data_IF_808238045153
#
_entry.id   IF_808238045153
#
_cell.length_a   1.000
_cell.length_b   1.000
_cell.length_c   1.000
_cell.angle_alpha   90.00
_cell.angle_beta   90.00
_cell.angle_gamma   90.00
#
_symmetry.space_group_name_H-M   'P 1'
#
loop_
_entity.id
_entity.type
_entity.pdbx_description
1 polymer ?
#
# COMPACT_ATOMS: atom_id res chain seq x y z
N UNK A 1 -6.61 -10.05 -24.71
CA UNK A 1 -7.65 -9.73 -23.34
C UNK A 1 -7.75 -10.78 -22.69
N UNK A 2 -7.65 -11.40 -21.73
CA UNK A 2 -8.25 -12.66 -21.28
C UNK A 2 -10.35 -12.24 -20.87
N UNK A 3 -11.46 -12.57 -21.43
CA UNK A 3 -12.55 -12.02 -21.37
C UNK A 3 -13.25 -12.57 -20.52
N UNK A 4 -13.58 -12.08 -18.72
CA UNK A 4 -14.27 -12.83 -17.94
C UNK A 4 -15.77 -13.10 -18.56
N UNK A 5 -15.92 -12.07 -19.35
CA UNK A 5 -17.91 -12.20 -19.73
C UNK A 5 -17.65 -14.08 -20.50
N UNK A 6 -16.72 -13.92 -21.29
CA UNK A 6 -16.62 -15.20 -22.53
C UNK A 6 -16.23 -16.67 -21.61
N UNK A 7 -15.46 -16.38 -20.57
CA UNK A 7 -15.49 -17.95 -20.13
C UNK A 7 -16.35 -17.81 -19.17
N UNK A 8 -17.82 -16.93 -18.62
CA UNK A 8 -18.28 -17.57 -17.97
C UNK A 8 -20.00 -17.79 -18.83
N UNK A 9 -19.97 -17.37 -19.85
CA UNK A 9 -21.02 -17.76 -21.24
C UNK A 9 -20.64 -18.75 -21.34
N UNK A 10 -19.11 -19.36 -22.09
CA UNK A 10 -18.70 -20.39 -22.31
C UNK A 10 -19.36 -21.89 -21.04
N UNK A 11 -18.62 -21.23 -19.63
CA UNK A 11 -18.84 -22.35 -18.64
C UNK A 11 -20.65 -22.37 -18.29
N UNK A 12 -21.39 -21.25 -18.62
CA UNK A 12 -22.71 -21.45 -18.66
C UNK A 12 -23.60 -22.64 -19.70
N UNK A 13 -23.17 -22.63 -20.86
CA UNK A 13 -23.44 -22.78 -21.68
C UNK A 13 -22.68 -24.55 -21.65
N UNK A 14 -21.79 -25.24 -21.79
CA UNK A 14 -20.94 -26.08 -21.72
C UNK A 14 -21.27 -26.58 -20.79
N UNK A 15 -21.20 -26.21 -19.21
CA UNK A 15 -21.34 -27.04 -18.23
C UNK A 15 -22.52 -26.96 -17.53
N UNK A 16 -23.56 -27.18 -18.03
CA UNK A 16 -25.27 -27.05 -17.71
C UNK A 16 -25.27 -27.95 -16.39
N UNK A 17 -25.00 -29.29 -16.26
CA UNK A 17 -24.60 -29.96 -15.41
C UNK A 17 -24.50 -29.48 -13.97
N UNK A 18 -23.56 -28.49 -13.71
CA UNK A 18 -22.96 -27.89 -12.56
C UNK A 18 -23.93 -26.93 -12.23
N UNK A 19 -24.04 -26.92 -10.91
CA UNK A 19 -24.94 -25.90 -10.14
C UNK A 19 -24.48 -24.47 -10.10
N UNK A 20 -24.72 -23.54 -9.95
CA UNK A 20 -24.35 -22.05 -9.96
C UNK A 20 -22.92 -21.89 -9.25
N UNK A 21 -22.78 -22.31 -8.09
CA UNK A 21 -21.53 -21.74 -7.46
C UNK A 21 -20.61 -22.85 -7.90
N UNK A 22 -20.73 -24.19 -8.54
CA UNK A 22 -19.37 -25.30 -9.15
C UNK A 22 -19.15 -24.36 -10.51
N UNK A 23 -19.68 -23.60 -11.21
CA UNK A 23 -19.44 -22.92 -12.45
C UNK A 23 -18.67 -21.65 -12.06
N UNK A 24 -19.17 -20.59 -11.17
CA UNK A 24 -18.18 -19.70 -10.76
C UNK A 24 -16.97 -20.13 -9.98
N UNK A 25 -16.84 -21.29 -9.70
CA UNK A 25 -15.56 -21.93 -9.36
C UNK A 25 -14.61 -22.10 -10.17
N UNK A 26 -15.05 -22.90 -11.33
CA UNK A 26 -14.38 -23.13 -12.93
C UNK A 26 -13.86 -22.06 -13.84
N UNK A 27 -14.72 -21.00 -13.86
CA UNK A 27 -14.85 -19.69 -14.02
C UNK A 27 -13.72 -18.79 -13.94
N UNK A 28 -13.79 -18.54 -12.49
CA UNK A 28 -12.79 -18.42 -11.53
C UNK A 28 -11.32 -19.02 -11.76
N UNK A 29 -10.82 -20.07 -12.24
CA UNK A 29 -9.67 -20.67 -12.01
C UNK A 29 -9.59 -20.37 -13.49
N UNK A 30 -10.10 -20.93 -14.63
CA UNK A 30 -9.97 -20.77 -15.74
C UNK A 30 -9.32 -19.73 -16.30
N UNK A 31 -10.09 -18.09 -15.57
CA UNK A 31 -9.84 -16.96 -16.06
C UNK A 31 -8.45 -16.13 -15.12
N UNK A 32 -8.07 -16.98 -14.35
CA UNK A 32 -7.00 -16.85 -13.56
C UNK A 32 -5.87 -18.05 -14.30
N UNK A 33 -5.76 -18.71 -14.78
CA UNK A 33 -5.32 -19.67 -15.35
C UNK A 33 -4.74 -18.72 -16.77
N UNK A 34 -5.85 -18.71 -17.48
CA UNK A 34 -5.32 -17.59 -18.54
C UNK A 34 -4.92 -16.55 -18.60
N UNK A 35 -5.13 -15.92 -17.72
CA UNK A 35 -4.02 -14.56 -16.97
C UNK A 35 -2.47 -14.62 -16.92
N UNK A 36 -2.75 -15.72 -16.30
CA UNK A 36 -0.92 -15.98 -15.24
C UNK A 36 0.01 -16.35 -16.70
N UNK A 37 -0.58 -17.37 -17.47
CA UNK A 37 -0.19 -18.11 -18.56
C UNK A 37 -0.34 -17.47 -19.90
N UNK A 38 -0.94 -16.81 -20.18
CA UNK A 38 -1.11 -15.68 -21.62
C UNK A 38 -1.87 -16.37 -22.54
N UNK A 39 -2.71 -17.40 -22.05
CA UNK A 39 -3.06 -18.61 -22.96
C UNK A 39 -5.14 -18.53 -23.34
N UNK A 40 -5.58 -18.99 -24.19
CA UNK A 40 -7.29 -18.74 -24.53
C UNK A 40 -7.41 -20.32 -23.55
N UNK A 41 -8.70 -19.85 -22.43
CA UNK A 41 -9.24 -20.80 -22.15
C UNK A 41 -10.07 -21.53 -22.28
N UNK A 42 -9.79 -22.15 -23.46
CA UNK A 42 -10.09 -23.57 -24.16
C UNK A 42 -8.60 -23.86 -24.24
N UNK A 43 -7.75 -23.58 -24.51
CA UNK A 43 -6.16 -24.27 -24.21
C UNK A 43 -5.66 -24.90 -23.19
N UNK A 44 -6.59 -24.42 -22.13
CA UNK A 44 -6.26 -24.54 -20.89
C UNK A 44 -7.36 -26.04 -20.73
N UNK A 45 -8.46 -26.52 -21.35
CA UNK A 45 -9.49 -27.30 -21.37
C UNK A 45 -9.14 -28.84 -22.43
N UNK A 46 -8.26 -28.32 -23.37
CA UNK A 46 -8.03 -29.12 -24.20
C UNK A 46 -7.72 -30.53 -23.92
N UNK A 47 -7.03 -30.75 -22.50
CA UNK A 47 -6.57 -31.82 -21.72
C UNK A 47 -7.57 -32.44 -21.23
N UNK A 48 -8.47 -31.50 -20.74
CA UNK A 48 -9.88 -32.22 -20.41
C UNK A 48 -10.65 -32.58 -21.42
N UNK A 49 -10.64 -33.77 -22.60
CA UNK A 49 -11.26 -34.17 -23.65
C UNK A 49 -12.58 -34.22 -22.89
N UNK A 50 -13.33 -34.41 -24.40
CA UNK A 50 -14.66 -34.77 -24.23
C UNK A 50 -15.30 -36.15 -23.23
N UNK A 51 -16.38 -35.89 -22.36
CA UNK A 51 -16.88 -36.74 -21.31
C UNK A 51 -17.24 -36.35 -20.36
N UNK A 52 -17.92 -37.21 -19.74
CA UNK A 52 -18.84 -36.96 -18.24
C UNK A 52 -17.94 -37.07 -17.36
N UNK A 53 -16.84 -35.68 -17.34
CA UNK A 53 -16.27 -35.03 -16.04
C UNK A 53 -16.86 -35.19 -14.87
N UNK A 54 -16.71 -35.31 -13.65
CA UNK A 54 -16.90 -35.12 -12.37
C UNK A 54 -16.44 -33.62 -12.15
N UNK A 55 -17.13 -32.99 -11.35
CA UNK A 55 -17.13 -31.49 -10.86
C UNK A 55 -15.58 -31.82 -10.00
N UNK A 56 -14.91 -32.52 -9.34
CA UNK A 56 -14.01 -33.07 -8.11
C UNK A 56 -12.58 -33.29 -9.08
N UNK A 57 -12.80 -33.74 -10.20
CA UNK A 57 -12.24 -34.12 -10.96
C UNK A 57 -11.10 -32.44 -11.97
N UNK A 58 -11.95 -31.98 -12.77
CA UNK A 58 -12.04 -30.75 -12.81
C UNK A 58 -11.30 -29.64 -12.19
N UNK A 59 -11.83 -29.32 -10.73
CA UNK A 59 -11.41 -28.69 -9.98
C UNK A 59 -9.96 -29.30 -9.67
N UNK A 60 -10.02 -30.47 -9.29
CA UNK A 60 -8.47 -30.48 -8.80
C UNK A 60 -7.36 -30.09 -10.13
N UNK A 61 -7.79 -30.60 -10.94
CA UNK A 61 -6.85 -30.47 -12.50
C UNK A 61 -6.42 -28.78 -12.28
N UNK A 62 -7.47 -27.74 -12.41
CA UNK A 62 -7.63 -26.55 -12.46
C UNK A 62 -6.73 -25.81 -11.22
N UNK A 63 -7.28 -26.87 -10.17
CA UNK A 63 -6.13 -26.17 -8.85
C UNK A 63 -5.27 -26.81 -8.87
N UNK A 64 -4.65 -27.82 -9.31
CA UNK A 64 -3.02 -28.48 -9.60
C UNK A 64 -2.05 -27.14 -11.08
N UNK A 65 -3.03 -26.78 -11.90
CA UNK A 65 -2.64 -25.93 -12.37
C UNK A 65 -2.42 -24.83 -12.09
N UNK A 66 -3.16 -24.11 -11.52
CA UNK A 66 -3.09 -22.81 -10.85
C UNK A 66 -2.59 -22.33 -9.89
N UNK A 67 -2.45 -23.44 -8.72
CA UNK A 67 -1.50 -23.73 -7.68
C UNK A 67 -0.72 -24.58 -7.47
N UNK A 68 -0.02 -24.49 -8.51
CA UNK A 68 1.21 -25.95 -8.55
C UNK A 68 2.01 -26.37 -7.20
N UNK A 69 2.67 -24.97 -6.41
CA UNK A 69 3.14 -25.10 -5.00
C UNK A 69 2.30 -25.62 -4.31
N UNK A 70 1.13 -24.83 -4.39
CA UNK A 70 0.24 -24.90 -2.77
C UNK A 70 -0.79 -26.40 -2.60
N UNK A 71 -0.92 -26.82 -4.17
CA UNK A 71 -1.91 -27.89 -4.14
C UNK A 71 -1.69 -29.38 -3.97
N UNK A 72 0.09 -29.16 -3.64
CA UNK A 72 1.07 -30.54 -3.29
C UNK A 72 1.27 -30.44 -1.45
N UNK A 73 0.45 -29.15 -0.74
CA UNK A 73 0.98 -29.44 0.26
C UNK A 73 -0.63 -30.34 0.85
N UNK A 74 -0.02 -31.01 1.94
CA UNK A 74 -1.06 -31.98 2.21
C UNK A 74 -2.21 -31.58 3.26
N UNK A 75 -1.61 -29.86 3.46
CA UNK A 75 -3.25 -29.10 4.59
C UNK A 75 -4.20 -28.66 4.08
N UNK A 76 -5.20 -28.35 4.50
CA UNK A 76 -6.44 -27.87 4.19
C UNK A 76 -6.33 -26.79 3.56
N UNK A 77 -5.40 -26.45 2.42
CA UNK A 77 -5.60 -24.95 1.96
C UNK A 77 -6.80 -24.79 1.64
N UNK A 78 -7.51 -23.35 2.26
CA UNK A 78 -8.94 -22.40 1.47
C UNK A 78 -8.08 -22.05 0.39
N UNK A 79 -8.56 -22.08 -1.17
CA UNK A 79 -8.25 -21.20 -1.93
C UNK A 79 -9.41 -20.05 -2.25
N UNK A 80 -8.66 -18.72 -1.88
CA UNK A 80 -9.56 -17.91 -2.16
C UNK A 80 -10.54 -17.44 -3.69
N UNK A 81 -11.19 -18.49 -3.82
CA UNK A 81 -12.45 -18.02 -5.11
C UNK A 81 -13.19 -17.18 -4.60
N UNK A 82 -12.58 -16.23 -5.35
CA UNK A 82 -13.93 -14.67 -5.18
C UNK A 82 -14.74 -14.69 -6.36
N UNK A 83 -15.76 -14.58 -6.37
CA UNK A 83 -16.45 -13.92 -7.64
C UNK A 83 -16.08 -13.38 -9.11
N UNK A 84 -16.09 -14.07 -10.25
CA UNK A 84 -15.37 -13.03 -11.18
C UNK A 84 -16.06 -12.23 -11.83
N UNK A 85 -16.47 -11.11 -11.55
CA UNK A 85 -17.21 -9.79 -11.61
C UNK A 85 -16.00 -8.56 -12.05
N UNK A 86 -16.01 -8.76 -13.05
CA UNK A 86 -14.70 -7.73 -13.76
C UNK A 86 -15.79 -6.64 -15.02
N UNK A 87 -16.01 -5.45 -14.79
CA UNK A 87 -16.38 -4.20 -15.48
C UNK A 87 -15.32 -3.40 -16.08
N UNK A 88 -14.87 -3.64 -17.33
CA UNK A 88 -14.23 -2.51 -18.12
C UNK A 88 -14.36 -1.23 -17.60
N UNK A 89 -15.38 -0.71 -17.62
CA UNK A 89 -15.94 0.85 -16.76
C UNK A 89 -15.36 0.98 -15.46
N UNK A 90 -14.58 0.17 -14.75
CA UNK A 90 -13.75 0.18 -13.62
C UNK A 90 -11.83 0.41 -13.99
N UNK A 91 -12.02 0.25 -15.13
CA UNK A 91 -10.70 0.45 -15.37
C UNK A 91 -9.99 2.03 -15.05
N UNK A 92 -8.69 2.09 -14.02
CA UNK A 92 -7.83 3.30 -13.77
C UNK A 92 -7.70 4.12 -14.73
N UNK A 93 -7.70 5.23 -14.77
CA UNK A 93 -6.97 6.07 -16.07
C UNK A 93 -5.81 6.62 -15.87
N UNK A 94 -4.58 5.77 -16.37
CA UNK A 94 -3.26 6.35 -16.59
C UNK A 94 -2.52 7.46 -17.00
N UNK A 95 -3.36 7.88 -17.71
CA UNK A 95 -2.83 9.03 -18.64
C UNK A 95 -2.18 10.15 -18.29
N UNK A 96 -2.67 10.85 -17.47
CA UNK A 96 -1.99 12.00 -16.58
C UNK A 96 -2.38 12.12 -15.32
N UNK A 97 -1.88 12.41 -14.54
CA UNK A 97 -2.22 13.16 -13.21
C UNK A 97 -3.23 14.56 -13.75
N UNK A 98 -4.43 14.80 -12.91
CA UNK A 98 -5.46 15.40 -12.95
C UNK A 98 -4.69 16.49 -12.31
N UNK A 99 -4.99 17.83 -12.45
CA UNK A 99 -5.28 18.78 -11.04
C UNK A 99 -6.72 18.63 -10.60
N UNK A 100 -6.85 19.13 -9.62
CA UNK A 100 -8.64 19.48 -8.63
C UNK A 100 -9.16 20.45 -9.81
N UNK A 101 -10.36 19.84 -9.48
CA UNK A 101 -11.45 20.75 -10.55
C UNK A 101 -12.10 21.14 -9.30
N UNK A 102 -12.45 20.71 -8.48
CA UNK A 102 -13.87 21.12 -7.26
C UNK A 102 -12.82 20.72 -5.79
N UNK A 103 -12.88 22.05 -5.65
CA UNK A 103 -12.40 22.29 -3.74
C UNK A 103 -13.30 22.55 -2.75
N UNK A 104 -13.50 21.93 -1.46
CA UNK A 104 -14.90 22.58 -0.45
C UNK A 104 -13.65 22.36 0.61
N UNK A 105 -14.21 23.08 1.18
CA UNK A 105 -13.38 23.67 3.00
C UNK A 105 -14.61 23.72 3.56
N UNK A 106 -14.60 22.91 4.64
CA UNK A 106 -15.21 23.32 6.15
C UNK A 106 -15.00 24.46 6.58
N UNK A 107 -16.38 25.60 6.66
CA UNK A 107 -16.46 26.77 7.87
C UNK A 107 -15.32 26.71 8.66
N UNK A 108 -15.41 25.60 9.36
CA UNK A 108 -14.44 25.50 10.31
C UNK A 108 -12.91 25.77 10.30
N UNK A 109 -12.65 25.75 9.32
CA UNK A 109 -11.32 25.66 8.72
C UNK A 109 -11.18 26.41 7.44
N UNK A 110 -11.97 27.38 6.76
CA UNK A 110 -12.09 28.08 5.77
C UNK A 110 -11.07 29.12 6.09
N UNK A 111 -10.76 29.42 7.13
CA UNK A 111 -9.82 30.71 7.32
C UNK A 111 -8.45 30.33 7.45
N UNK A 112 -8.31 29.05 7.51
CA UNK A 112 -7.14 28.10 7.64
C UNK A 112 -5.77 28.27 6.71
N UNK A 113 -4.28 28.41 7.28
CA UNK A 113 -3.68 28.59 6.34
C UNK A 113 -2.84 27.59 5.16
N UNK A 114 -3.52 26.58 5.49
CA UNK A 114 -3.68 25.56 4.46
C UNK A 114 -5.44 26.30 3.55
N UNK A 115 -6.43 26.35 4.17
CA UNK A 115 -7.33 26.08 2.94
C UNK A 115 -6.74 27.92 2.08
N UNK A 116 -6.12 28.81 2.49
CA UNK A 116 -5.73 29.81 1.65
C UNK A 116 -4.64 29.37 0.58
N UNK A 117 -3.36 28.26 1.10
CA UNK A 117 -2.40 27.79 -0.07
C UNK A 117 -3.28 27.13 -0.81
N UNK A 118 -4.51 26.67 -0.76
CA UNK A 118 -5.03 25.92 -1.57
C UNK A 118 -5.95 26.11 -2.49
N UNK A 119 -6.27 27.33 -2.42
CA UNK A 119 -7.32 28.50 -3.04
C UNK A 119 -5.99 29.17 -4.12
N UNK A 120 -4.79 29.31 -3.70
CA UNK A 120 -4.08 30.33 -4.16
C UNK A 120 -3.06 29.18 -5.30
N UNK A 121 -3.49 27.88 -4.86
CA UNK A 121 -2.67 27.38 -5.68
C UNK A 121 -3.57 26.38 -7.13
N UNK A 122 -4.58 26.79 -6.91
CA UNK A 122 -5.74 25.98 -7.90
C UNK A 122 -6.86 27.39 -8.28
N UNK A 123 -6.31 28.08 -8.71
CA UNK A 123 -7.07 29.40 -9.27
C UNK A 123 -8.07 29.20 -10.13
N UNK A 124 -8.07 28.20 -10.64
CA UNK A 124 -8.96 27.36 -11.80
C UNK A 124 -10.31 26.45 -11.04
N UNK A 125 -9.90 26.16 -9.72
CA UNK A 125 -10.77 25.19 -9.19
C UNK A 125 -12.02 25.92 -8.60
N UNK A 126 -13.36 25.21 -8.67
CA UNK A 126 -14.52 25.73 -7.95
C UNK A 126 -14.25 25.51 -6.75
N UNK A 127 -14.35 26.49 -6.16
CA UNK A 127 -14.18 26.44 -4.56
C UNK A 127 -15.98 26.74 -3.75
N UNK A 128 -16.08 25.90 -3.15
CA UNK A 128 -17.49 25.65 -2.35
C UNK A 128 -17.03 25.66 -0.86
N UNK A 129 -18.03 26.52 -0.14
CA UNK A 129 -17.72 26.29 1.70
C UNK A 129 -18.81 25.76 2.25
N UNK A 130 -18.35 24.59 2.81
CA UNK A 130 -19.28 23.47 3.38
C UNK A 130 -19.57 23.61 4.87
N UNK A 131 -20.47 23.33 5.13
CA UNK A 131 -20.66 23.26 7.10
C UNK A 131 -20.21 21.92 7.49
N UNK A 132 -20.45 20.78 6.90
CA UNK A 132 -19.39 19.33 7.19
C UNK A 132 -19.17 18.41 6.19
N UNK A 133 -18.00 18.00 5.63
CA UNK A 133 -17.85 16.86 4.95
C UNK A 133 -18.91 15.67 5.28
N UNK A 134 -19.13 14.87 6.27
CA UNK A 134 -19.81 14.34 6.53
C UNK A 134 -21.55 14.31 6.37
N UNK A 135 -21.67 15.72 6.30
CA UNK A 135 -23.09 16.01 6.27
C UNK A 135 -23.54 16.50 4.59
N UNK A 136 -22.58 16.73 3.64
CA UNK A 136 -22.56 17.16 2.38
C UNK A 136 -22.43 15.53 1.46
N UNK A 137 -21.94 14.93 2.16
CA UNK A 137 -21.65 13.86 0.94
C UNK A 137 -22.40 12.63 1.42
N UNK A 138 -23.06 12.71 2.73
CA UNK A 138 -23.36 11.77 3.54
C UNK A 138 -23.11 10.09 3.04
N UNK A 139 -23.64 9.69 3.36
CA UNK A 139 -23.73 7.80 2.79
C UNK A 139 -23.73 7.47 1.63
N UNK A 140 -22.64 7.81 0.85
CA UNK A 140 -22.37 7.56 -0.71
C UNK A 140 -22.20 6.23 -0.61
N UNK A 141 -23.45 5.07 -1.18
CA UNK A 141 -22.53 3.55 -1.38
C UNK A 141 -21.10 3.14 -2.62
N UNK A 142 -20.28 3.34 -2.07
CA UNK A 142 -18.68 3.66 -3.00
C UNK A 142 -18.51 2.46 -3.45
N UNK A 143 -18.11 2.89 -4.63
CA UNK A 143 -18.08 2.44 -5.78
C UNK A 143 -16.32 2.29 -6.04
N UNK A 144 -15.76 1.17 -7.37
CA UNK A 144 -14.53 1.44 -7.76
C UNK A 144 -14.75 2.82 -8.61
N UNK A 145 -15.13 2.88 -9.35
CA UNK A 145 -15.47 4.44 -9.90
C UNK A 145 -15.69 5.37 -9.44
N UNK A 146 -16.16 6.06 -8.54
CA UNK A 146 -16.01 6.33 -6.92
C UNK A 146 -14.11 7.14 -6.30
N UNK A 147 -13.71 5.48 -6.42
CA UNK A 147 -12.35 5.85 -6.17
C UNK A 147 -11.72 6.16 -7.28
N UNK A 148 -11.86 5.91 -8.74
CA UNK A 148 -10.99 6.65 -9.33
C UNK A 148 -10.99 7.88 -10.11
N UNK A 149 -12.55 8.40 -9.92
CA UNK A 149 -12.70 10.07 -9.85
C UNK A 149 -12.31 11.08 -8.44
N UNK A 150 -11.77 9.86 -7.47
CA UNK A 150 -11.09 10.82 -6.66
C UNK A 150 -10.08 12.05 -6.09
N UNK A 151 -9.25 11.46 -7.60
CA UNK A 151 -8.47 12.86 -7.78
C UNK A 151 -8.98 13.88 -8.52
N UNK A 152 -10.27 14.23 -8.96
CA UNK A 152 -11.25 15.39 -9.40
C UNK A 152 -11.02 16.56 -8.06
N UNK A 153 -11.11 15.96 -6.77
CA UNK A 153 -11.68 16.48 -5.87
C UNK A 153 -11.04 16.65 -4.35
N UNK A 154 -11.15 17.72 -3.86
CA UNK A 154 -10.06 17.97 -2.48
C UNK A 154 -11.04 18.70 -1.53
N UNK A 155 -11.11 18.22 -0.80
CA UNK A 155 -11.36 18.42 0.34
C UNK A 155 -10.81 18.97 1.95
N UNK A 156 -11.00 19.95 2.19
CA UNK A 156 -10.09 21.26 3.36
C UNK A 156 -11.36 20.49 4.84
N UNK A 157 -10.98 20.24 5.58
CA UNK A 157 -12.04 19.79 6.48
C UNK A 157 -11.16 19.59 8.12
N UNK A 158 -11.86 20.11 9.02
CA UNK A 158 -11.52 19.81 10.75
C UNK A 158 -11.37 18.39 10.68
N UNK A 159 -10.49 17.98 11.22
CA UNK A 159 -10.01 16.36 11.44
C UNK A 159 -10.47 16.46 12.72
N UNK A 160 -11.61 15.63 13.24
CA UNK A 160 -11.56 15.48 15.02
C UNK A 160 -12.03 14.38 15.50
N UNK A 161 -11.88 13.13 14.46
CA UNK A 161 -11.90 11.29 15.21
C UNK A 161 -10.52 10.52 14.72
N UNK A 162 -9.71 10.97 13.67
CA UNK A 162 -8.78 9.51 13.47
C UNK A 162 -7.80 10.11 13.42
N UNK A 163 -7.12 11.43 14.03
CA UNK A 163 -5.80 12.23 13.63
C UNK A 163 -4.73 11.13 13.96
N UNK A 164 -4.80 11.26 15.47
CA UNK A 164 -3.82 9.83 15.81
C UNK A 164 -4.31 9.22 16.78
N UNK A 165 -3.36 8.46 16.49
CA UNK A 165 -3.51 6.52 16.84
C UNK A 165 -2.47 5.43 16.78
N UNK A 166 -2.53 4.65 17.55
CA UNK A 166 -2.11 3.57 17.52
C UNK A 166 -2.22 3.22 15.62
N UNK A 167 -0.91 2.56 15.58
CA UNK A 167 -0.61 1.51 14.18
C UNK A 167 -1.50 0.67 14.15
N UNK A 168 -2.87 0.93 13.55
CA UNK A 168 -3.92 -0.33 13.43
C UNK A 168 -3.22 -1.76 12.60
N UNK A 169 -2.34 -2.07 13.47
CA UNK A 169 -1.53 -3.66 12.92
C UNK A 169 -2.20 -4.53 12.30
N UNK A 170 -2.08 -5.66 11.26
CA UNK A 170 -3.22 -7.07 11.31
C UNK A 170 -3.01 -7.39 12.22
N UNK A 171 -4.25 -7.75 12.95
CA UNK A 171 -4.44 -9.12 13.73
C UNK A 171 -3.69 -9.80 13.95
N UNK A 172 -3.27 -10.46 15.51
CA UNK A 172 -2.21 -10.82 15.77
C UNK A 172 -0.64 -10.79 14.99
N UNK A 173 -0.70 -9.55 14.57
CA UNK A 173 0.90 -9.32 14.19
C UNK A 173 1.40 -8.67 15.25
N UNK A 174 2.89 -8.64 15.53
CA UNK A 174 3.56 -8.41 16.57
C UNK A 174 4.07 -6.87 15.99
N UNK A 175 3.30 -6.04 17.40
CA UNK A 175 3.32 -4.14 17.35
C UNK A 175 4.72 -3.64 17.27
N UNK A 176 4.87 -3.02 16.13
CA UNK A 176 6.10 -2.19 15.97
C UNK A 176 6.45 -1.29 16.82
N UNK A 177 5.37 -0.52 17.69
CA UNK A 177 5.44 0.63 18.10
C UNK A 177 5.30 1.65 17.43
N UNK A 178 4.81 1.60 16.56
CA UNK A 178 4.33 2.63 15.65
C UNK A 178 2.95 3.44 16.09
N UNK A 179 2.65 4.50 16.40
CA UNK A 179 1.82 5.64 16.21
C UNK A 179 1.73 6.07 14.51
N UNK A 180 0.45 6.42 14.70
CA UNK A 180 0.34 7.05 13.12
C UNK A 180 -0.72 7.99 13.15
N UNK A 181 0.19 9.20 12.81
CA UNK A 181 -1.02 10.39 12.59
C UNK A 181 -1.62 10.21 10.96
N UNK A 182 -2.66 11.20 11.07
CA UNK A 182 -3.50 10.77 9.07
C UNK A 182 -3.13 12.37 8.98
N UNK A 183 -2.18 12.74 8.47
CA UNK A 183 -2.29 14.18 7.58
C UNK A 183 -2.85 13.97 6.03
N UNK A 184 -4.11 13.48 5.91
CA UNK A 184 -4.89 13.30 4.77
C UNK A 184 -5.24 11.72 4.80
N UNK A 185 -6.44 11.80 3.79
CA UNK A 185 -7.17 10.60 2.86
C UNK A 185 -7.34 10.76 1.87
N UNK A 186 -6.63 9.94 1.38
CA UNK A 186 -6.54 9.61 0.01
C UNK A 186 -5.29 9.97 -0.74
N UNK A 187 -4.99 9.20 -1.96
CA UNK A 187 -3.70 9.80 -2.69
C UNK A 187 -4.06 9.76 -4.07
N UNK A 188 -2.83 10.70 -4.77
CA UNK A 188 -3.28 10.82 -6.60
C UNK A 188 -2.36 9.81 -7.35
N UNK A 189 -1.23 9.02 -6.50
CA UNK A 189 -0.80 7.89 -6.80
C UNK A 189 -1.64 6.66 -7.24
N UNK A 190 -1.24 6.11 -7.74
CA UNK A 190 -1.85 4.91 -8.90
C UNK A 190 -0.79 3.70 -8.00
N UNK A 191 -0.68 3.28 -7.24
CA UNK A 191 -0.04 2.09 -7.43
C UNK A 191 -1.16 1.07 -7.09
N UNK A 192 -0.66 -0.11 -8.07
CA UNK A 192 -1.66 -1.37 -8.29
C UNK A 192 -1.79 -2.40 -7.31
N UNK A 193 -0.80 -2.28 -6.36
CA UNK A 193 -1.19 -3.34 -4.49
C UNK A 193 -1.83 -1.99 -3.52
N UNK A 194 -2.16 -1.09 -3.76
CA UNK A 194 -2.46 0.01 -2.77
C UNK A 194 -4.01 -0.40 -1.65
N UNK A 195 -3.49 -0.29 -0.67
CA UNK A 195 -4.60 -0.68 -0.26
C UNK A 195 -5.80 0.02 0.10
N UNK A 196 -5.29 1.37 -0.12
CA UNK A 196 -6.15 2.72 0.21
C UNK A 196 -7.26 2.18 -0.69
N UNK A 197 -7.14 1.40 -2.33
CA UNK A 197 -8.39 1.26 -3.15
C UNK A 197 -9.21 0.27 -2.58
N UNK A 198 -9.58 -0.25 -0.88
CA UNK A 198 -10.33 -1.67 -0.53
C UNK A 198 -10.68 -0.74 0.67
N UNK A 199 -10.57 0.39 1.28
CA UNK A 199 -10.49 0.69 2.58
C UNK A 199 -11.27 2.47 2.42
N UNK A 200 -10.45 3.26 1.32
CA UNK A 200 -10.68 4.80 1.14
C UNK A 200 -12.14 4.80 0.90
N UNK A 201 -13.26 5.29 1.48
CA UNK A 201 -14.74 5.69 0.75
C UNK A 201 -14.38 7.45 1.43
N UNK A 202 -14.27 8.05 -0.29
CA UNK A 202 -14.32 9.08 -0.07
C UNK A 202 -14.30 9.88 -1.46
N UNK A 203 -14.89 10.89 -1.89
CA UNK A 203 -15.50 11.06 -3.33
C UNK A 203 -14.26 12.29 -3.75
N UNK A 204 -13.14 12.18 -2.83
CA UNK A 204 -11.83 12.57 -3.13
C UNK A 204 -10.71 12.98 -1.94
N UNK A 205 -9.88 13.58 -2.25
CA UNK A 205 -8.92 13.72 -1.35
C UNK A 205 -8.86 14.30 -0.18
N UNK A 206 -8.66 14.07 0.69
CA UNK A 206 -8.75 15.23 2.53
C UNK A 206 -7.83 15.66 2.66
N UNK A 207 -7.65 16.97 3.40
CA UNK A 207 -6.58 17.57 3.46
C UNK A 207 -6.84 18.14 4.82
N UNK A 208 -6.50 17.62 6.24
CA UNK A 208 -7.03 18.56 7.30
C UNK A 208 -6.67 19.76 7.82
N UNK A 209 -7.36 20.22 8.21
CA UNK A 209 -6.97 22.24 8.07
C UNK A 209 -6.67 22.85 9.43
N UNK A 210 -6.32 21.86 10.07
CA UNK A 210 -6.14 21.90 11.77
C UNK A 210 -5.02 20.67 12.18
N UNK A 211 -4.09 21.04 11.68
CA UNK A 211 -2.40 20.34 12.09
C UNK A 211 -2.17 20.38 13.77
N UNK A 212 -2.63 21.97 14.26
CA UNK A 212 -2.69 22.38 15.58
C UNK A 212 -3.20 21.16 16.76
N UNK A 213 -3.89 20.64 15.99
CA UNK A 213 -4.90 19.76 17.00
C UNK A 213 -4.01 18.43 16.66
N UNK A 214 -3.37 17.80 16.13
CA UNK A 214 -2.02 17.17 16.31
C UNK A 214 -1.22 16.88 17.51
N UNK A 215 -0.63 18.54 17.21
CA UNK A 215 0.42 18.87 17.95
C UNK A 215 -0.17 18.58 19.48
N UNK A 216 -1.36 19.08 20.20
CA UNK A 216 -2.19 19.17 21.00
C UNK A 216 -2.43 17.31 21.60
N UNK A 217 -2.97 16.65 20.67
CA UNK A 217 -3.06 15.24 20.77
C UNK A 217 -1.93 14.11 21.18
N UNK A 218 -0.40 15.00 20.60
CA UNK A 218 0.65 14.28 20.49
C UNK A 218 1.16 14.57 22.13
N UNK A 219 0.47 15.57 22.69
CA UNK A 219 0.93 16.43 23.80
C UNK A 219 0.58 15.56 25.15
N UNK A 220 -0.82 15.64 24.86
CA UNK A 220 -1.84 14.97 25.69
C UNK A 220 -1.59 13.35 25.67
N UNK A 221 -1.24 12.94 24.50
CA UNK A 221 -0.71 11.45 25.12
C UNK A 221 0.53 11.28 25.50
N UNK A 222 1.44 12.23 24.82
CA UNK A 222 3.18 11.68 26.18
C UNK A 222 2.65 12.36 27.34
N UNK A 223 1.91 13.33 27.89
CA UNK A 223 2.04 13.52 28.99
C UNK A 223 1.24 12.43 30.26
N UNK A 224 -0.17 11.94 29.37
CA UNK A 224 -0.54 10.65 30.19
C UNK A 224 0.21 9.83 30.14
N UNK A 225 0.69 9.30 29.50
CA UNK A 225 1.55 7.95 29.74
C UNK A 225 3.13 7.72 29.65
N UNK A 226 4.15 9.29 29.72
CA UNK A 226 4.99 9.64 30.57
C UNK A 226 5.87 8.64 28.99
N UNK A 227 5.86 8.51 28.48
CA UNK A 227 6.66 7.59 27.35
C UNK A 227 6.77 8.66 25.83
N UNK A 228 7.91 8.22 25.85
CA UNK A 228 8.89 8.96 24.46
C UNK A 228 7.90 7.63 22.97
N UNK A 229 7.45 8.20 21.97
CA UNK A 229 6.67 7.92 21.07
C UNK A 229 7.53 7.89 19.54
N UNK A 230 7.00 6.74 18.64
CA UNK A 230 7.44 6.71 17.22
C UNK A 230 6.21 7.02 16.62
N UNK A 231 5.96 8.21 15.80
CA UNK A 231 4.77 8.47 15.34
C UNK A 231 5.25 8.51 13.62
N UNK A 232 4.38 7.87 12.69
CA UNK A 232 4.87 7.95 11.35
C UNK A 232 3.44 8.39 10.87
N UNK A 233 3.54 9.63 9.84
CA UNK A 233 2.85 9.68 8.43
C UNK A 233 2.40 8.65 7.47
N UNK A 234 1.84 8.50 6.83
CA UNK A 234 1.84 7.80 5.66
C UNK A 234 0.55 6.43 5.44
N UNK A 235 -0.06 6.77 6.47
CA UNK A 235 -1.09 5.90 6.55
C UNK A 235 -2.36 5.70 5.21
N UNK A 236 -2.83 6.83 5.16
CA UNK A 236 -4.20 7.31 4.99
C UNK A 236 -3.55 8.02 3.70
N UNK A 237 -2.78 8.85 3.78
CA UNK A 237 -2.07 9.89 2.31
C UNK A 237 -0.58 9.03 2.36
N UNK A 238 0.04 9.67 1.30
CA UNK A 238 1.13 9.79 1.00
C UNK A 238 1.84 11.30 1.84
N UNK A 239 2.87 10.83 2.69
CA UNK A 239 3.22 12.14 3.97
C UNK A 239 3.34 13.04 3.05
N UNK A 240 4.36 13.23 2.06
CA UNK A 240 5.12 14.27 1.34
C UNK A 240 4.31 15.07 -0.05
N UNK A 241 3.66 13.95 -1.02
CA UNK A 241 2.78 13.82 -2.09
C UNK A 241 2.33 15.55 -2.48
N UNK A 242 2.15 16.53 -1.17
CA UNK A 242 0.94 17.61 -1.21
C UNK A 242 2.12 18.49 -0.30
N UNK A 243 3.13 17.99 0.34
CA UNK A 243 3.94 19.27 0.99
C UNK A 243 4.23 20.44 0.79
N UNK A 244 4.25 20.71 -0.67
CA UNK A 244 4.15 22.15 -1.04
C UNK A 244 3.01 22.72 -1.05
N UNK A 245 1.86 22.68 -0.78
CA UNK A 245 0.75 22.79 -0.21
C UNK A 245 0.36 22.99 0.79
N UNK A 246 0.67 21.89 1.80
CA UNK A 246 -0.12 21.74 2.92
C UNK A 246 1.34 22.67 3.82
N UNK A 247 2.43 22.55 3.63
CA UNK A 247 3.63 22.98 4.42
C UNK A 247 3.99 22.29 6.14
N UNK A 248 3.07 20.99 6.02
CA UNK A 248 3.00 20.16 7.08
C UNK A 248 4.50 19.59 7.55
N UNK A 249 5.00 18.91 6.50
CA UNK A 249 6.45 19.22 6.69
C UNK A 249 7.48 20.02 7.74
N UNK A 250 7.47 21.05 7.78
CA UNK A 250 8.52 22.11 8.01
C UNK A 250 7.77 22.40 9.55
N UNK A 251 6.23 22.33 9.53
CA UNK A 251 5.18 22.65 11.19
C UNK A 251 5.55 21.50 11.99
N UNK A 252 5.73 20.41 11.72
CA UNK A 252 6.07 19.37 12.13
C UNK A 252 7.49 18.83 12.75
N UNK A 253 8.54 18.99 11.85
CA UNK A 253 9.74 19.36 12.16
C UNK A 253 10.45 20.47 13.52
N UNK A 254 9.56 21.83 13.36
CA UNK A 254 9.64 22.70 14.06
C UNK A 254 8.94 22.12 15.46
N UNK A 255 7.61 21.33 15.29
CA UNK A 255 7.09 21.02 16.73
C UNK A 255 7.95 19.99 17.61
N UNK A 256 8.55 19.24 16.78
CA UNK A 256 9.15 17.95 17.27
C UNK A 256 10.69 18.31 17.85
N UNK A 257 10.99 19.39 17.68
CA UNK A 257 11.87 19.72 18.23
C UNK A 257 12.24 20.07 20.01
N UNK A 258 11.16 20.47 20.11
CA UNK A 258 10.78 20.39 21.72
C UNK A 258 10.62 18.69 22.51
N UNK A 259 10.70 17.56 21.50
CA UNK A 259 10.22 16.42 21.75
C UNK A 259 11.69 15.86 21.55
N UNK A 260 13.49 15.54 21.78
CA UNK A 260 14.07 15.20 21.40
C UNK A 260 14.37 13.67 21.50
N UNK A 261 13.69 12.90 22.30
CA UNK A 261 13.27 11.48 22.38
C UNK A 261 12.16 10.74 21.88
N UNK A 262 11.19 11.57 21.23
CA UNK A 262 10.24 11.18 20.57
C UNK A 262 10.71 11.54 18.72
N UNK A 263 10.01 10.13 17.94
CA UNK A 263 10.42 9.94 16.99
C UNK A 263 9.57 10.55 15.88
N UNK A 264 9.65 10.92 14.67
CA UNK A 264 8.43 11.27 13.83
C UNK A 264 9.22 10.66 12.33
N UNK A 265 8.27 10.19 11.13
CA UNK A 265 8.49 9.53 10.04
C UNK A 265 7.82 9.97 9.04
N UNK A 266 8.04 10.95 8.08
CA UNK A 266 7.62 11.25 6.85
C UNK A 266 7.61 9.62 6.05
N UNK A 267 7.17 9.02 5.57
CA UNK A 267 6.68 8.26 4.46
C UNK A 267 6.33 8.72 2.73
N UNK A 268 6.74 8.14 2.28
CA UNK A 268 6.73 8.76 0.64
C UNK A 268 7.40 7.76 -0.45
N UNK A 269 6.39 8.03 -1.33
CA UNK A 269 6.80 7.42 -2.73
C UNK A 269 7.39 8.57 -3.80
N UNK A 270 7.70 9.80 -3.43
CA UNK A 270 7.54 10.95 -4.17
C UNK A 270 9.05 11.56 -4.02
N UNK A 271 9.40 12.44 -4.99
CA UNK A 271 10.57 13.14 -4.69
C UNK A 271 10.37 14.56 -4.23
N UNK A 272 9.20 14.89 -3.28
CA UNK A 272 8.96 16.36 -2.98
C UNK A 272 9.30 17.16 -1.96
N UNK A 273 10.83 17.36 -1.52
CA UNK A 273 11.48 17.17 -0.62
C UNK A 273 11.86 18.42 -0.05
N UNK A 274 11.49 19.44 -1.06
CA UNK A 274 12.30 20.94 -1.20
C UNK A 274 11.75 21.95 0.12
N UNK A 275 10.62 21.78 0.37
CA UNK A 275 10.42 21.81 1.97
C UNK A 275 11.34 21.37 2.91
N UNK A 276 11.25 20.35 3.19
CA UNK A 276 12.06 19.61 4.05
C UNK A 276 13.93 20.11 4.00
N UNK A 277 14.20 20.48 2.81
CA UNK A 277 15.60 20.79 2.37
C UNK A 277 15.92 22.12 2.98
N UNK A 278 14.81 23.27 3.14
CA UNK A 278 15.21 24.37 3.52
C UNK A 278 14.83 24.48 5.33
N UNK A 279 14.58 23.26 5.89
CA UNK A 279 13.99 23.24 7.53
C UNK A 279 15.40 22.69 7.96
N UNK A 280 16.26 23.03 9.30
CA UNK A 280 17.08 22.26 9.51
C UNK A 280 16.93 20.70 10.31
N UNK A 281 17.74 20.24 10.07
CA UNK A 281 17.60 18.37 10.38
C UNK A 281 17.34 18.46 11.82
N UNK A 282 16.74 17.22 11.73
CA UNK A 282 17.29 16.85 13.36
C UNK A 282 17.28 15.30 13.76
N UNK A 283 17.83 14.61 14.46
CA UNK A 283 17.98 13.27 14.73
C UNK A 283 16.97 12.21 14.72
N UNK A 284 15.67 12.92 15.69
CA UNK A 284 14.49 11.89 15.71
C UNK A 284 13.57 12.66 14.79
N UNK A 285 14.04 13.62 13.56
CA UNK A 285 13.25 12.66 12.52
C UNK A 285 13.53 12.22 11.32
N UNK A 286 12.93 11.51 10.88
CA UNK A 286 12.60 10.75 9.82
C UNK A 286 12.45 10.17 8.38
N UNK A 287 13.09 10.71 7.70
CA UNK A 287 12.74 10.64 6.06
C UNK A 287 12.63 9.48 5.27
N UNK A 288 11.53 9.13 5.01
CA UNK A 288 11.17 7.37 4.60
C UNK A 288 10.87 7.38 2.79
N UNK A 289 11.59 6.12 2.42
CA UNK A 289 10.88 5.94 0.59
C UNK A 289 10.73 4.56 1.09
N UNK A 290 9.35 4.19 0.46
CA UNK A 290 9.28 3.16 0.30
C UNK A 290 9.68 2.65 -1.56
N UNK A 291 10.57 1.21 -1.33
CA UNK A 291 11.30 1.24 -2.34
C UNK A 291 11.09 -0.12 -3.01
N UNK A 292 11.33 -0.08 -4.38
CA UNK A 292 10.88 -1.46 -4.97
C UNK A 292 11.66 -1.50 -6.57
N UNK A 293 12.25 -2.88 -6.71
CA UNK A 293 12.99 -2.46 -8.62
C UNK A 293 12.23 -1.85 -9.01
N UNK A 294 12.84 -1.36 -10.35
CA UNK A 294 12.63 -0.39 -11.25
C UNK A 294 11.64 -1.50 -12.04
N UNK A 295 11.71 -2.74 -12.27
CA UNK A 295 10.73 -3.58 -12.86
C UNK A 295 9.01 -3.13 -12.23
N UNK A 296 8.86 -3.43 -11.16
CA UNK A 296 8.02 -2.82 -9.94
C UNK A 296 7.59 -1.93 -9.83
N UNK A 297 8.33 -0.78 -9.68
CA UNK A 297 8.30 0.65 -10.29
C UNK A 297 7.23 1.01 -11.49
N UNK A 298 8.17 0.54 -12.31
CA UNK A 298 7.29 0.80 -14.03
C UNK A 298 6.34 0.46 -13.85
N UNK A 299 5.92 -0.71 -13.92
CA UNK A 299 4.47 -2.10 -14.14
C UNK A 299 3.96 -1.61 -13.05
N UNK A 300 4.14 -1.10 -11.98
CA UNK A 300 3.06 -1.40 -10.92
C UNK A 300 2.52 0.15 -10.17
N UNK A 301 3.41 1.14 -9.83
CA UNK A 301 3.73 2.15 -9.36
C UNK A 301 3.24 3.09 -10.02
N UNK A 302 2.22 3.64 -10.43
CA UNK A 302 2.19 4.74 -11.49
C UNK A 302 1.93 6.23 -10.81
N UNK A 303 2.15 7.12 -11.51
CA UNK A 303 2.22 8.57 -10.90
C UNK A 303 3.67 8.62 -9.75
N UNK A 304 4.09 7.33 -9.19
CA UNK A 304 5.07 7.92 -7.81
C UNK A 304 6.45 7.82 -8.67
N UNK A 305 7.56 8.76 -7.95
CA UNK A 305 9.09 8.79 -8.33
C UNK A 305 9.70 7.61 -8.95
N UNK A 306 10.72 7.67 -9.91
CA UNK A 306 10.71 6.66 -10.28
C UNK A 306 12.09 6.01 -9.04
N UNK A 307 13.05 5.20 -8.88
CA UNK A 307 13.46 4.58 -7.84
C UNK A 307 15.05 5.22 -7.75
N UNK A 308 15.33 5.84 -9.05
CA UNK A 308 16.50 7.12 -9.01
C UNK A 308 16.10 8.31 -8.21
N UNK A 309 15.07 8.57 -8.84
CA UNK A 309 14.37 9.68 -7.60
C UNK A 309 14.02 9.45 -6.54
N UNK A 310 13.91 8.77 -6.13
CA UNK A 310 13.18 8.58 -4.66
C UNK A 310 15.17 8.36 -3.77
N UNK A 311 15.43 6.98 -4.83
CA UNK A 311 17.60 7.14 -3.75
C UNK A 311 18.00 8.50 -3.94
N UNK A 312 17.84 9.57 -5.32
CA UNK A 312 18.01 10.94 -5.18
C UNK A 312 17.90 11.66 -3.85
N UNK A 313 16.52 11.73 -3.96
CA UNK A 313 15.97 12.50 -2.64
C UNK A 313 16.28 12.37 -1.19
N UNK A 314 16.42 10.85 -1.21
CA UNK A 314 17.24 10.26 -0.05
C UNK A 314 18.62 10.75 0.13
N UNK A 315 19.27 10.64 -0.56
CA UNK A 315 20.50 10.93 -0.45
C UNK A 315 20.80 12.61 -0.09
N UNK A 316 19.72 13.05 -0.68
CA UNK A 316 19.54 14.53 -0.78
C UNK A 316 19.15 15.15 0.85
N UNK A 317 18.29 14.01 1.44
CA UNK A 317 18.05 14.06 2.59
C UNK A 317 18.91 13.92 3.78
N UNK A 318 19.72 12.71 3.33
CA UNK A 318 20.80 12.37 4.35
C UNK A 318 21.88 13.50 4.38
N UNK A 319 22.18 13.71 3.36
CA UNK A 319 23.67 15.16 3.12
C UNK A 319 22.92 16.34 4.14
N UNK A 320 21.65 16.61 4.00
CA UNK A 320 21.36 17.74 4.57
C UNK A 320 21.37 17.46 6.26
N UNK A 321 21.13 16.15 6.49
CA UNK A 321 21.35 15.71 7.86
C UNK A 321 20.10 15.12 8.16
N UNK A 322 19.20 14.76 7.78
CA UNK A 322 18.01 13.47 8.30
C UNK A 322 18.60 12.24 8.54
N UNK A 323 17.59 11.52 9.04
CA UNK A 323 17.99 10.47 9.22
C UNK A 323 16.68 9.89 8.35
N UNK A 324 17.18 7.88 7.20
CA UNK A 324 16.51 7.99 6.26
C UNK A 324 15.70 6.60 6.74
N UNK A 325 15.02 5.89 6.41
CA UNK A 325 14.10 4.95 6.55
C UNK A 325 14.00 4.87 4.91
N UNK A 326 14.08 2.99 5.04
CA UNK A 326 13.62 2.69 3.78
C UNK A 326 12.48 1.10 3.89
N UNK A 327 12.06 1.81 3.17
CA UNK A 327 10.61 0.58 3.41
C UNK A 327 10.33 -0.26 2.15
N UNK A 328 10.80 -1.78 2.62
CA UNK A 328 10.88 -2.80 1.14
C UNK A 328 9.47 -3.08 1.72
N UNK A 329 8.34 -2.83 1.40
CA UNK A 329 6.47 -2.76 1.61
C UNK A 329 5.89 -2.52 0.93
N UNK A 330 5.45 -3.02 -0.33
CA UNK A 330 5.59 -4.78 -0.32
C UNK A 330 6.39 -5.34 -0.82
N UNK A 331 7.73 -6.15 -0.80
CA UNK A 331 8.11 -6.48 -1.60
C UNK A 331 7.48 -7.44 -2.60
N UNK A 332 7.20 -7.69 -3.74
CA UNK A 332 6.54 -8.36 -5.05
C UNK A 332 7.61 -9.67 -5.55
N UNK A 333 6.87 -10.74 -4.82
CA UNK A 333 7.63 -12.30 -5.86
C UNK A 333 7.22 -12.09 -7.17
N UNK A 334 8.41 -12.55 -8.13
CA UNK A 334 8.12 -12.67 -9.39
C UNK A 334 9.51 -13.38 -10.14
N UNK A 335 9.44 -13.86 -11.34
CA UNK A 335 10.78 -14.45 -11.78
C UNK A 335 11.92 -13.66 -11.89
N UNK A 336 13.29 -13.61 -11.24
CA UNK A 336 14.35 -13.10 -10.90
C UNK A 336 14.09 -11.89 -10.07
N UNK A 337 13.14 -11.88 -8.70
CA UNK A 337 13.30 -11.37 -7.89
C UNK A 337 14.54 -10.94 -6.99
N UNK A 338 15.10 -12.19 -6.60
CA UNK A 338 16.35 -12.41 -6.05
C UNK A 338 17.52 -11.26 -6.27
N UNK A 339 17.53 -11.38 -7.46
CA UNK A 339 18.27 -11.18 -8.01
C UNK A 339 18.24 -9.24 -8.18
N UNK A 340 17.35 -8.96 -8.75
CA UNK A 340 16.65 -7.32 -8.66
C UNK A 340 16.24 -6.64 -7.23
N UNK A 341 15.93 -7.10 -6.16
CA UNK A 341 15.93 -6.74 -4.56
C UNK A 341 17.21 -6.80 -3.91
N UNK A 342 18.43 -7.67 -4.68
CA UNK A 342 19.61 -7.80 -4.37
C UNK A 342 20.31 -6.33 -4.53
N UNK A 343 20.07 -6.22 -6.13
CA UNK A 343 20.58 -5.26 -6.66
C UNK A 343 20.06 -3.53 -6.20
N UNK A 344 18.79 -3.57 -5.37
CA UNK A 344 18.56 -2.80 -4.97
C UNK A 344 18.63 -2.31 -3.23
N UNK A 345 19.22 -3.52 -3.07
CA UNK A 345 19.97 -3.09 -1.43
C UNK A 345 21.24 -2.56 -1.84
N UNK A 346 21.92 -2.85 -2.47
CA UNK A 346 23.41 -2.63 -3.34
C UNK A 346 23.00 -0.60 -3.88
N UNK A 347 22.13 -0.59 -4.57
CA UNK A 347 22.12 0.70 -4.71
C UNK A 347 21.54 1.14 -3.64
N UNK A 348 20.79 1.07 -2.66
CA UNK A 348 20.44 1.64 -1.13
C UNK A 348 21.78 2.34 -0.43
N UNK A 349 23.11 1.02 -0.35
CA UNK A 349 24.18 1.42 0.35
C UNK A 349 25.05 2.42 -0.55
N UNK A 350 24.89 2.24 -2.14
CA UNK A 350 25.71 3.39 -2.84
C UNK A 350 25.01 4.36 -3.10
N UNK A 351 24.10 5.10 -2.94
CA UNK A 351 23.52 6.38 -2.77
C UNK A 351 23.51 6.80 -1.26
N UNK A 352 23.27 6.33 -0.08
CA UNK A 352 23.09 6.53 1.21
C UNK A 352 23.78 6.03 2.27
N UNK A 353 24.57 6.84 3.35
CA UNK A 353 25.72 6.49 3.92
C UNK A 353 24.83 5.77 4.65
N UNK A 354 25.52 4.24 5.31
CA UNK A 354 24.86 3.52 6.31
C UNK A 354 24.55 4.12 7.79
N UNK A 355 25.26 5.73 8.10
CA UNK A 355 25.24 6.04 9.61
C UNK A 355 24.28 6.73 9.65
N UNK A 356 23.81 7.61 8.05
CA UNK A 356 22.31 7.79 8.04
C UNK A 356 20.90 6.93 7.80
N UNK A 357 21.35 5.48 7.67
CA UNK A 357 20.17 4.74 7.62
C UNK A 357 19.64 4.71 9.22
N UNK A 358 18.15 4.46 9.30
CA UNK A 358 17.75 4.47 10.50
C UNK A 358 17.12 2.69 10.66
N UNK A 359 16.16 2.78 9.62
CA UNK A 359 16.62 1.36 9.78
C UNK A 359 15.70 0.53 8.46
N UNK A 360 15.64 -0.48 8.25
CA UNK A 360 14.99 -1.09 6.72
C UNK A 360 13.54 -1.73 7.62
N UNK A 361 11.97 -1.80 6.78
CA UNK A 361 10.92 -2.08 6.82
C UNK A 361 10.58 -3.18 5.92
N UNK A 362 10.66 -4.36 6.35
CA UNK A 362 10.24 -5.78 5.25
C UNK A 362 9.49 -6.21 5.38
N UNK A 363 7.89 -6.14 4.12
CA UNK A 363 7.28 -6.28 4.14
C UNK A 363 6.56 -7.31 3.01
N UNK A 364 6.28 -8.33 2.91
CA UNK A 364 5.41 -8.98 1.85
C UNK A 364 4.42 -8.38 1.02
N UNK A 365 3.90 -8.50 -0.09
CA UNK A 365 2.30 -8.24 -0.48
C UNK A 365 1.51 -8.68 -0.05
N UNK A 366 0.34 -8.14 0.72
CA UNK A 366 -0.61 -8.72 1.57
C UNK A 366 -1.52 -7.67 0.82
N UNK A 367 -3.13 -8.42 1.18
CA UNK A 367 -4.33 -8.00 0.17
C UNK A 367 -5.25 -8.63 0.89
N UNK A 368 -6.73 -7.71 0.89
CA UNK A 368 -7.79 -8.83 1.23
C UNK A 368 -8.05 -9.29 -0.14
N UNK A 369 -9.07 -9.92 0.55
CA UNK A 369 -9.71 -10.74 -1.15
C UNK A 369 -10.89 -9.51 -1.65
N UNK A 370 -11.41 -8.38 -1.00
CA UNK A 370 -11.88 -7.39 -1.73
C UNK A 370 -10.84 -6.21 -2.38
N UNK A 371 -10.09 -6.29 -1.50
CA UNK A 371 -8.62 -5.54 -2.65
C UNK A 371 -8.44 -5.88 -3.85
N UNK A 372 -8.26 -7.37 -3.66
CA UNK A 372 -8.09 -8.38 -4.90
C UNK A 372 -9.23 -8.29 -6.37
N UNK A 373 -10.15 -8.48 -5.93
CA UNK A 373 -10.85 -8.09 -7.29
C UNK A 373 -11.04 -6.47 -7.30
N UNK A 374 -10.96 -5.19 -6.54
CA UNK A 374 -10.65 -4.17 -6.87
C UNK A 374 -9.67 -3.46 -7.68
N UNK A 375 -8.12 -4.56 -7.72
CA UNK A 375 -7.12 -4.79 -8.23
C UNK A 375 -7.06 -5.10 -9.92
N UNK A 376 -7.93 -5.89 -9.85
CA UNK A 376 -8.30 -7.27 -10.99
C UNK A 376 -8.99 -5.97 -12.13
N UNK A 377 -10.34 -5.41 -11.46
CA UNK A 377 -11.34 -4.49 -12.00
C UNK A 377 -10.19 -3.39 -12.53
N UNK A 378 -9.36 -2.49 -11.87
CA UNK A 378 -8.66 -1.04 -12.13
C UNK A 378 -7.39 -1.58 -12.91
N UNK A 379 -6.69 -2.26 -12.58
CA UNK A 379 -5.42 -2.72 -13.53
C UNK A 379 -5.25 -4.17 -14.33
N UNK A 380 -6.60 -4.21 -15.24
CA UNK A 380 -6.75 -5.32 -15.80
C UNK A 380 -5.75 -6.53 -16.41
N UNK A 381 -4.12 -6.05 -16.58
CA UNK A 381 -2.98 -6.23 -16.92
C UNK A 381 -2.45 -6.25 -15.94
N UNK A 382 -2.59 -6.18 -14.68
CA UNK A 382 -1.91 -6.05 -14.06
C UNK A 382 -0.78 -7.40 -13.25
N UNK A 383 0.38 -8.03 -13.36
CA UNK A 383 1.00 -9.26 -13.15
C UNK A 383 0.74 -9.89 -11.61
N UNK A 384 0.94 -8.33 -10.59
CA UNK A 384 1.24 -9.17 -9.39
C UNK A 384 -0.14 -10.13 -8.47
N UNK A 385 -0.73 -10.03 -9.18
CA UNK A 385 -2.33 -11.20 -8.89
C UNK A 385 -1.83 -12.97 -9.17
N UNK A 386 -0.73 -13.08 -10.18
CA UNK A 386 -0.44 -14.17 -10.85
C UNK A 386 0.07 -15.37 -9.69
N UNK A 387 0.43 -14.82 -8.80
CA UNK A 387 1.61 -15.81 -7.65
C UNK A 387 0.08 -16.61 -7.29
N UNK A 388 0.84 -17.58 -6.55
CA UNK A 388 -0.24 -18.15 -5.27
C UNK A 388 0.11 -17.55 -4.15
N UNK A 389 -1.53 -17.17 -3.89
CA UNK A 389 -1.92 -16.80 -2.10
C UNK A 389 -2.45 -17.62 -1.95
N UNK A 390 -2.25 -17.91 -0.21
CA UNK A 390 -3.30 -18.23 0.68
C UNK A 390 -3.72 -17.22 1.48
N UNK A 391 -5.04 -17.58 2.18
CA UNK A 391 -5.30 -17.12 3.62
C UNK A 391 -4.18 -17.42 4.74
N UNK A 392 -3.90 -15.73 5.09
CA UNK A 392 -2.59 -16.10 6.25
C UNK A 392 -3.69 -15.77 7.29
N UNK A 393 -2.91 -15.92 8.44
CA UNK A 393 -3.46 -15.54 9.65
C UNK A 393 -4.10 -14.57 10.29
N UNK A 394 -4.13 -13.29 9.43
CA UNK A 394 -4.66 -12.57 9.71
C UNK A 394 -6.04 -12.19 8.90
N UNK A 395 -6.19 -13.50 7.89
CA UNK A 395 -7.41 -13.33 6.66
C UNK A 395 -7.16 -12.48 5.64
N UNK A 396 -5.89 -11.88 5.91
CA UNK A 396 -5.61 -11.63 4.25
C UNK A 396 -4.99 -11.84 3.36
N UNK A 397 -4.92 -12.45 1.96
CA UNK A 397 -4.43 -12.96 1.13
C UNK A 397 -2.66 -12.51 1.06
N UNK A 398 -1.82 -13.73 1.56
CA UNK A 398 -0.37 -13.40 1.44
C UNK A 398 0.23 -14.60 0.48
N UNK A 399 1.78 -14.67 0.46
CA UNK A 399 2.17 -15.97 -0.21
C UNK A 399 2.41 -16.51 0.86
N UNK A 400 2.83 -17.60 0.81
CA UNK A 400 3.32 -19.29 1.74
C UNK A 400 4.04 -18.62 2.91
N UNK A 401 4.16 -19.20 3.86
CA UNK A 401 5.15 -19.51 4.88
C UNK A 401 6.64 -19.70 4.65
N UNK A 402 6.47 -20.78 3.46
CA UNK A 402 8.25 -20.80 3.26
C UNK A 402 8.86 -19.52 2.23
N UNK A 403 7.94 -19.01 1.30
CA UNK A 403 8.02 -18.55 0.58
C UNK A 403 8.42 -16.69 1.16
N UNK A 404 7.45 -16.48 2.18
CA UNK A 404 7.76 -15.43 3.08
C UNK A 404 9.29 -15.35 3.98
N UNK A 405 9.33 -16.59 4.59
CA UNK A 405 11.27 -16.80 5.15
C UNK A 405 11.79 -16.45 4.39
N UNK A 406 11.82 -17.24 2.80
CA UNK A 406 12.81 -17.13 2.10
C UNK A 406 12.86 -15.78 1.80
N UNK A 407 12.18 -14.78 1.41
CA UNK A 407 12.36 -13.39 1.25
C UNK A 407 13.10 -12.56 2.30
N UNK A 408 12.55 -12.36 3.47
CA UNK A 408 12.86 -12.29 4.80
C UNK A 408 14.44 -12.63 4.80
N UNK A 409 14.99 -13.64 4.51
CA UNK A 409 16.09 -14.49 5.16
C UNK A 409 17.23 -13.55 4.39
N UNK A 410 16.39 -13.94 3.08
CA UNK A 410 17.64 -13.11 2.12
C UNK A 410 17.72 -11.75 1.92
N UNK A 411 17.19 -10.73 2.38
CA UNK A 411 16.60 -9.35 2.46
C UNK A 411 18.08 -9.01 3.41
N UNK A 412 17.45 -9.98 4.52
CA UNK A 412 17.92 -9.19 5.90
C UNK A 412 19.35 -10.00 5.66
N UNK A 413 19.87 -11.02 4.95
CA UNK A 413 21.24 -11.64 4.74
C UNK A 413 22.04 -10.33 3.90
N UNK A 414 21.30 -9.59 3.11
CA UNK A 414 21.96 -8.84 1.90
C UNK A 414 22.06 -7.65 2.83
N UNK A 415 21.34 -7.00 3.81
CA UNK A 415 21.98 -5.69 4.23
C UNK A 415 22.82 -5.87 5.86
N UNK A 416 22.83 -7.28 5.68
CA UNK A 416 23.82 -7.43 7.06
C UNK A 416 25.32 -7.72 6.52
N UNK A 417 25.31 -7.92 5.60
CA UNK A 417 26.56 -7.88 4.61
C UNK A 417 27.26 -6.45 4.77
N UNK A 418 26.71 -5.36 4.50
CA UNK A 418 27.09 -3.75 4.47
C UNK A 418 27.22 -3.01 6.14
N UNK A 419 25.67 -3.93 6.52
CA UNK A 419 25.79 -3.33 7.98
C UNK A 419 25.46 -4.04 9.54
N UNK A 420 25.94 -4.24 10.58
CA UNK A 420 25.44 -5.71 11.20
C UNK A 420 24.10 -4.84 12.26
N UNK A 421 24.78 -3.72 12.62
CA UNK A 421 23.69 -3.12 13.82
C UNK A 421 22.56 -2.22 13.17
N UNK A 422 22.30 -2.04 11.67
CA UNK A 422 20.69 -1.24 11.07
C UNK A 422 19.67 -2.40 11.63
N UNK A 423 18.91 -0.87 12.19
CA UNK A 423 17.69 -1.90 12.57
C UNK A 423 16.82 -2.50 11.12
N UNK A 424 16.42 -3.88 11.58
CA UNK A 424 15.56 -4.51 10.42
C UNK A 424 14.39 -4.80 11.29
N UNK A 425 12.97 -4.68 10.40
CA UNK A 425 11.81 -4.95 11.46
C UNK A 425 10.59 -5.34 10.19
N UNK A 426 10.11 -6.50 10.06
CA UNK A 426 8.72 -7.22 9.42
C UNK A 426 7.60 -6.06 9.92
N UNK A 427 7.15 -5.89 8.75
CA UNK A 427 6.27 -5.01 8.61
C UNK A 427 4.59 -6.20 8.92
N UNK A 428 3.89 -6.25 10.06
CA UNK A 428 2.51 -6.42 10.01
C UNK A 428 2.40 -7.74 9.57
N UNK A 429 3.59 -8.58 10.20
CA UNK A 429 4.24 -10.19 10.45
C UNK A 429 3.51 -10.68 11.75
N UNK A 430 3.62 -12.31 12.13
CA UNK A 430 2.82 -13.03 13.03
C UNK A 430 4.04 -13.03 13.49
N UNK A 431 4.02 -13.52 15.63
CA UNK A 431 5.28 -13.53 16.31
C UNK A 431 6.40 -14.75 15.71
N UNK A 432 5.53 -15.78 15.34
CA UNK A 432 6.67 -17.38 14.86
C UNK A 432 7.50 -16.82 13.11
N UNK A 433 6.51 -15.83 12.20
CA UNK A 433 7.30 -15.54 11.40
C UNK A 433 8.52 -14.44 11.58
N UNK A 434 8.46 -13.97 12.57
CA UNK A 434 9.52 -12.68 13.16
C UNK A 434 10.59 -13.10 14.06
N UNK A 435 10.10 -14.76 14.26
CA UNK A 435 10.96 -15.08 15.34
C UNK A 435 11.77 -16.33 14.51
N UNK A 436 11.26 -17.19 13.36
CA UNK A 436 11.76 -17.55 12.33
C UNK A 436 13.25 -16.99 11.54
N UNK A 437 12.60 -15.98 11.43
CA UNK A 437 13.70 -14.70 10.26
C UNK A 437 14.72 -14.69 11.70
N UNK A 438 14.44 -14.22 12.40
CA UNK A 438 15.20 -14.09 13.04
C UNK A 438 15.34 -12.08 12.63
N UNK A 439 14.22 -11.62 12.98
CA UNK A 439 13.73 -10.16 12.44
C UNK A 439 12.54 -10.12 13.31
N UNK A 440 12.90 -8.71 14.07
CA UNK A 440 11.76 -8.37 14.70
C UNK A 440 11.91 -6.94 15.59
N UNK A 441 10.50 -6.60 15.54
CA UNK A 441 10.18 -5.50 16.69
C UNK A 441 10.11 -6.03 18.17
N UNK A 442 11.28 -6.73 18.65
CA UNK A 442 10.95 -7.72 20.24
C UNK A 442 11.54 -6.96 21.72
N UNK A 443 12.36 -5.89 21.16
CA UNK A 443 13.56 -5.14 22.45
C UNK A 443 13.42 -3.83 22.06
N UNK A 444 13.40 -2.81 21.40
CA UNK A 444 14.09 -1.63 21.29
C UNK A 444 13.43 -0.37 21.68
N UNK A 445 11.83 -0.34 21.72
CA UNK A 445 11.00 0.46 21.69
C UNK A 445 9.94 0.21 22.48
N UNK A 446 9.91 -0.53 22.96
CA UNK A 446 8.64 -1.34 24.25
C UNK A 446 8.80 -1.52 25.51
N UNK A 447 9.94 -0.51 25.67
CA UNK A 447 9.54 -0.05 27.44
C UNK A 447 9.29 0.98 27.82
#
# INVERSE_FOLDING_TARGET
MVSAQNITDYIEKEFTRFGFTKRQEVSRLLFEIAKRDQCHYLDILKDCTEGDFQFADLKKYLLQRRYPVLSQKKSSLRFPLTKLDIDPANRANLSALKRFSNIYIEKKVAESPLAKRVTDSFPEAKVEIIDRYKEYFGKIQYSIQHYNQRKESLFIVKEEFDFFKRCPCSNDSVYCGLHVVNLGSGCPLECGYCYLQGYINSPGIILPGNIEDFFEQFKLYREKYRQDIRVGSGETTDSLVYDHITGFSAEIVNFFRKYPKSIFEFKTKTNNIDLLLTVNPLDNIIVSWTISPERVVNSVEHFTASLQERLEAASKCADKGYKIGMHFDPIIYYANWEEEYHELVDQVFKHIPKERLAWFSVGTLRMTPKLRHVIENRFPEISILNEEFQIGYDGKLRYDDQRRFEIYAKVKSWIRSYSKDIYIYLCMEEKVMCQSADIGPVKKYSS
#
